data_IF_993984511848
#
_entry.id   IF_993984511848
#
_cell.length_a   1.000
_cell.length_b   1.000
_cell.length_c   1.000
_cell.angle_alpha   90.00
_cell.angle_beta   90.00
_cell.angle_gamma   90.00
#
_symmetry.space_group_name_H-M   'P 1'
#
loop_
_entity.id
_entity.type
_entity.pdbx_description
1 polymer ?
#
# COMPACT_ATOMS: atom_id res chain seq x y z
N UNK A 1 -2.63 11.84 1.33
CA UNK A 1 -1.63 11.80 2.57
C UNK A 1 -0.66 10.72 2.29
N UNK A 2 0.59 11.23 1.64
CA UNK A 2 1.21 9.99 1.50
C UNK A 2 2.69 10.34 2.31
N UNK A 3 3.10 11.52 2.10
CA UNK A 3 4.74 12.17 3.28
C UNK A 3 4.13 12.04 4.31
N UNK A 4 3.25 12.46 4.94
CA UNK A 4 2.60 13.00 6.39
C UNK A 4 1.25 12.03 7.40
N UNK A 5 1.96 10.76 6.64
CA UNK A 5 0.69 9.68 7.27
C UNK A 5 1.36 9.68 8.49
N UNK A 6 0.45 9.59 10.01
CA UNK A 6 0.50 9.24 11.53
C UNK A 6 0.17 7.62 11.64
N UNK A 7 0.97 6.57 12.53
CA UNK A 7 0.94 5.43 12.67
C UNK A 7 0.76 4.96 14.14
N UNK A 8 -0.33 5.67 14.63
CA UNK A 8 -1.11 5.33 15.87
C UNK A 8 -1.11 4.26 15.97
N UNK A 9 -0.85 3.50 17.10
CA UNK A 9 -0.95 2.29 17.65
C UNK A 9 -2.16 1.74 18.14
N UNK A 10 -2.81 2.89 18.44
CA UNK A 10 -4.47 2.37 18.81
C UNK A 10 -5.27 2.16 17.51
N UNK A 11 -5.12 2.86 16.30
CA UNK A 11 -5.48 3.11 14.84
C UNK A 11 -5.28 1.39 14.53
N UNK A 12 -3.76 0.71 14.93
CA UNK A 12 -3.57 -0.23 14.16
C UNK A 12 -4.73 -1.61 14.90
N UNK A 13 -5.23 -1.50 15.80
CA UNK A 13 -5.87 -2.66 16.48
C UNK A 13 -7.21 -2.59 15.79
N UNK A 14 -7.54 -1.62 15.75
CA UNK A 14 -9.05 -1.10 14.79
C UNK A 14 -8.99 -1.83 13.53
N UNK A 15 -8.14 -1.61 12.74
CA UNK A 15 -7.78 -1.53 11.51
C UNK A 15 -7.44 -3.12 11.20
N UNK A 16 -6.38 -3.46 12.14
CA UNK A 16 -6.75 -4.95 11.96
C UNK A 16 -7.33 -5.78 12.37
N UNK A 17 -8.41 -5.84 13.00
CA UNK A 17 -10.03 -6.21 13.00
C UNK A 17 -11.06 -6.44 11.68
N UNK A 18 -10.87 -4.94 11.11
CA UNK A 18 -10.97 -4.65 9.75
C UNK A 18 -10.88 -5.60 8.59
N UNK A 19 -8.84 -5.47 8.64
CA UNK A 19 -8.74 -6.47 7.52
C UNK A 19 -8.57 -7.58 7.58
N UNK A 20 -8.73 -8.22 9.13
CA UNK A 20 -9.47 -9.69 9.45
C UNK A 20 -10.98 -9.90 8.71
N UNK A 21 -11.83 -8.85 9.27
CA UNK A 21 -12.85 -9.36 8.54
C UNK A 21 -13.04 -9.23 7.06
N UNK A 22 -12.16 -8.43 6.33
CA UNK A 22 -12.51 -8.55 4.74
C UNK A 22 -11.43 -9.59 4.41
N UNK A 23 -10.72 -10.40 4.96
CA UNK A 23 -9.98 -10.80 4.32
C UNK A 23 -10.70 -12.15 4.43
N UNK A 24 -11.18 -12.07 5.40
CA UNK A 24 -12.81 -13.45 5.47
C UNK A 24 -13.61 -13.46 4.38
N UNK A 25 -14.33 -12.29 4.35
CA UNK A 25 -15.30 -11.94 3.19
C UNK A 25 -14.42 -12.39 2.01
N UNK A 26 -13.32 -11.93 1.47
CA UNK A 26 -12.53 -12.09 0.12
C UNK A 26 -12.37 -13.64 0.27
N UNK A 27 -12.09 -14.39 1.39
CA UNK A 27 -11.55 -15.81 0.95
C UNK A 27 -13.14 -16.47 0.93
N UNK A 28 -14.41 -15.88 1.52
CA UNK A 28 -15.82 -16.54 0.78
C UNK A 28 -16.61 -16.23 -0.78
N UNK A 29 -15.32 -15.41 -1.29
CA UNK A 29 -15.59 -15.12 -2.77
C UNK A 29 -14.96 -16.20 -3.76
N UNK A 30 -15.13 -16.82 -4.74
CA UNK A 30 -14.98 -17.76 -5.15
C UNK A 30 -13.84 -17.43 -6.46
N UNK A 31 -14.32 -16.84 -6.95
CA UNK A 31 -13.75 -16.33 -7.67
C UNK A 31 -12.04 -15.25 -7.24
N UNK A 32 -12.22 -15.33 -6.27
CA UNK A 32 -10.98 -14.37 -5.80
C UNK A 32 -10.17 -15.32 -5.15
N UNK A 33 -11.08 -16.82 -4.17
CA UNK A 33 -10.06 -17.71 -4.04
C UNK A 33 -9.49 -18.21 -4.89
N UNK A 34 -10.24 -18.50 -5.84
CA UNK A 34 -9.20 -19.21 -7.07
C UNK A 34 -8.16 -18.83 -7.69
N UNK A 35 -8.47 -17.08 -8.04
CA UNK A 35 -7.34 -16.39 -8.73
C UNK A 35 -6.19 -16.81 -7.85
N UNK A 36 -6.30 -15.99 -6.19
CA UNK A 36 -5.44 -16.20 -5.12
C UNK A 36 -5.00 -17.55 -5.41
N UNK A 37 -5.22 -18.54 -5.50
CA UNK A 37 -4.74 -19.89 -5.21
C UNK A 37 -3.68 -20.39 -6.45
N UNK A 38 -4.20 -19.86 -7.85
CA UNK A 38 -3.98 -20.06 -9.23
C UNK A 38 -2.70 -19.28 -9.14
N UNK A 39 -2.43 -17.91 -8.39
CA UNK A 39 -1.07 -17.63 -8.55
C UNK A 39 -0.05 -17.76 -7.38
N UNK A 40 -0.55 -18.64 -6.49
CA UNK A 40 0.26 -19.40 -5.61
C UNK A 40 0.67 -20.59 -6.05
N UNK A 41 0.34 -20.92 -6.99
CA UNK A 41 0.88 -22.37 -7.37
C UNK A 41 1.86 -22.15 -8.69
N UNK A 42 0.97 -20.78 -9.52
CA UNK A 42 1.83 -20.31 -10.60
C UNK A 42 3.47 -19.92 -10.39
N UNK A 43 3.39 -18.95 -9.53
CA UNK A 43 4.33 -17.92 -8.66
C UNK A 43 4.93 -18.21 -7.77
N UNK A 44 6.03 -19.25 -7.08
CA UNK A 44 6.47 -19.86 -6.12
C UNK A 44 6.82 -18.34 -5.01
N UNK A 45 7.49 -17.46 -5.46
CA UNK A 45 7.25 -16.35 -4.09
C UNK A 45 7.34 -15.35 -5.04
N UNK A 46 6.68 -13.88 -4.56
CA UNK A 46 6.48 -12.69 -5.02
C UNK A 46 5.20 -12.57 -5.31
N UNK A 47 4.58 -12.93 -6.27
CA UNK A 47 3.61 -12.75 -7.29
C UNK A 47 2.39 -13.78 -6.71
N UNK A 48 3.03 -14.85 -5.55
CA UNK A 48 2.81 -16.18 -5.25
C UNK A 48 2.11 -15.37 -4.29
N UNK A 49 2.39 -14.40 -2.94
CA UNK A 49 2.12 -14.25 -2.08
C UNK A 49 0.41 -13.31 -2.23
N UNK A 50 -0.11 -14.15 -0.84
CA UNK A 50 -1.28 -13.28 -1.22
C UNK A 50 -1.89 -11.91 -1.08
N UNK A 51 -2.53 -11.19 -2.23
CA UNK A 51 -3.16 -10.04 -1.87
C UNK A 51 -3.62 -9.65 -0.32
N UNK A 52 -4.38 -10.44 -0.13
CA UNK A 52 -5.15 -10.18 1.58
C UNK A 52 -4.48 -11.04 2.65
N UNK A 53 -4.22 -10.46 4.02
CA UNK A 53 -3.89 -11.00 4.96
C UNK A 53 -4.10 -12.29 5.24
N UNK A 54 -2.81 -13.13 5.42
CA UNK A 54 -3.64 -14.55 6.38
C UNK A 54 -3.60 -14.03 7.57
N UNK A 55 -4.27 -14.73 8.29
CA UNK A 55 -4.22 -14.92 10.10
C UNK A 55 -4.30 -16.15 10.50
N UNK A 56 -3.02 -16.16 12.10
CA UNK A 56 -2.31 -15.00 12.38
C UNK A 56 -1.69 -14.11 11.11
N UNK A 57 -1.63 -12.76 11.28
CA UNK A 57 -0.66 -11.96 10.99
C UNK A 57 0.28 -11.78 11.22
N UNK A 58 1.86 -11.91 10.40
CA UNK A 58 2.90 -11.53 10.35
C UNK A 58 3.27 -10.27 11.23
N UNK A 59 2.18 -9.17 10.79
CA UNK A 59 2.23 -7.96 11.45
C UNK A 59 1.77 -7.71 12.44
N UNK A 60 2.33 -7.50 13.46
CA UNK A 60 1.94 -7.03 15.07
C UNK A 60 1.75 -5.59 15.55
N UNK A 61 2.14 -4.78 14.52
CA UNK A 61 2.42 -3.60 15.09
C UNK A 61 2.96 -2.52 14.55
N UNK A 62 2.00 -1.20 14.58
CA UNK A 62 1.89 0.20 13.59
C UNK A 62 3.56 0.85 12.98
N UNK A 63 4.40 0.13 14.35
CA UNK A 63 5.98 0.79 13.56
C UNK A 63 6.42 -0.16 12.33
N UNK A 64 6.01 -1.75 12.53
CA UNK A 64 6.37 -2.21 11.43
C UNK A 64 6.07 -1.52 10.15
N UNK A 65 4.47 -1.51 9.80
CA UNK A 65 3.69 -0.33 9.07
C UNK A 65 4.81 1.04 8.53
N UNK A 66 4.87 1.26 9.94
CA UNK A 66 5.72 2.91 8.90
C UNK A 66 7.32 2.17 8.65
N UNK A 67 7.84 1.43 9.16
CA UNK A 67 8.68 0.89 8.74
C UNK A 67 9.31 0.61 7.19
N UNK A 68 8.23 -0.24 6.86
CA UNK A 68 7.76 -0.45 5.59
C UNK A 68 7.48 0.73 4.50
N UNK A 69 6.75 1.12 4.90
CA UNK A 69 6.09 2.69 4.41
C UNK A 69 7.41 3.21 4.06
N UNK A 70 8.08 3.61 4.72
CA UNK A 70 9.71 4.55 4.53
C UNK A 70 10.54 3.89 3.71
N UNK A 71 10.63 2.53 3.64
CA UNK A 71 11.82 1.74 3.02
C UNK A 71 11.00 1.77 1.57
N UNK A 72 9.79 1.55 1.24
CA UNK A 72 9.09 1.66 -0.15
C UNK A 72 9.05 2.52 -0.82
N UNK A 73 8.12 3.55 -0.02
CA UNK A 73 7.80 5.23 -0.41
C UNK A 73 9.03 6.06 -0.84
N UNK A 74 9.21 5.66 -2.29
CA UNK A 74 10.18 6.74 -2.28
C UNK A 74 10.02 7.44 -3.68
N UNK A 75 11.35 8.23 -4.46
CA UNK A 75 11.03 9.11 -5.35
C UNK A 75 11.09 8.52 -6.63
N UNK A 76 11.73 6.76 -6.75
CA UNK A 76 11.62 6.09 -7.95
C UNK A 76 10.31 4.98 -7.90
N UNK A 77 9.78 5.02 -6.58
CA UNK A 77 8.85 4.15 -6.81
C UNK A 77 7.47 4.93 -6.30
N UNK A 78 7.33 6.32 -7.03
CA UNK A 78 6.44 7.26 -6.40
C UNK A 78 5.52 7.62 -7.53
N UNK A 79 4.56 7.69 -8.78
CA UNK A 79 4.37 8.73 -9.85
C UNK A 79 3.37 9.36 -9.34
N UNK A 80 3.74 10.29 -10.01
CA UNK A 80 2.60 11.74 -9.76
C UNK A 80 1.71 11.79 -11.23
N UNK A 81 0.05 11.58 -11.19
CA UNK A 81 -0.34 11.48 -12.58
C UNK A 81 -1.72 12.96 -12.16
N UNK A 82 -1.16 13.87 -13.06
CA UNK A 82 -2.33 14.73 -13.10
C UNK A 82 -3.46 15.50 -14.83
N UNK A 83 -4.45 14.82 -14.41
CA UNK A 83 -5.60 15.20 -15.27
C UNK A 83 -6.24 16.43 -15.53
N UNK A 84 -5.76 17.05 -16.50
CA UNK A 84 -6.28 18.20 -16.98
C UNK A 84 -5.64 19.70 -16.35
N UNK A 85 -4.46 19.37 -16.15
CA UNK A 85 -3.44 20.77 -15.73
C UNK A 85 -2.55 20.50 -16.69
N UNK A 86 -1.78 21.74 -16.68
CA UNK A 86 -0.43 22.11 -17.71
C UNK A 86 0.72 21.51 -16.79
N UNK A 87 1.56 20.36 -17.59
CA UNK A 87 2.69 19.90 -17.07
C UNK A 87 3.87 20.88 -16.38
N UNK A 88 4.07 22.05 -16.87
CA UNK A 88 4.56 23.09 -16.21
C UNK A 88 4.19 23.48 -14.73
N UNK A 89 2.65 23.89 -14.69
CA UNK A 89 1.83 24.27 -13.36
C UNK A 89 2.14 23.17 -12.41
N UNK A 90 1.75 21.93 -12.97
CA UNK A 90 1.88 20.81 -11.88
C UNK A 90 3.19 20.71 -11.59
N UNK A 91 4.56 20.29 -11.90
CA UNK A 91 5.78 20.67 -11.59
C UNK A 91 5.95 21.78 -10.71
N UNK A 92 5.57 22.82 -10.88
CA UNK A 92 5.92 23.88 -10.06
C UNK A 92 4.54 23.66 -8.44
N UNK A 93 3.93 22.75 -8.49
CA UNK A 93 2.93 22.97 -7.27
C UNK A 93 3.61 21.69 -6.35
N UNK A 94 4.14 20.64 -7.51
CA UNK A 94 4.77 19.58 -7.03
C UNK A 94 6.35 20.01 -6.31
N UNK A 95 7.06 20.90 -6.22
CA UNK A 95 8.08 21.76 -6.11
C UNK A 95 8.18 22.56 -4.63
N UNK A 96 6.51 22.87 -4.87
CA UNK A 96 6.28 24.16 -3.27
C UNK A 96 5.52 23.09 -2.59
N UNK A 97 5.27 21.81 -2.88
CA UNK A 97 4.25 21.13 -2.10
C UNK A 97 5.21 20.14 -1.08
N UNK A 98 4.01 19.43 -0.69
CA UNK A 98 4.66 18.47 0.83
C UNK A 98 4.91 17.04 -0.23
N UNK A 99 4.60 17.06 -1.30
CA UNK A 99 5.14 16.01 -2.30
C UNK A 99 6.54 16.00 -2.98
N UNK A 100 7.15 16.94 -3.02
CA UNK A 100 8.62 17.54 -3.41
C UNK A 100 9.47 15.99 -2.74
N UNK A 101 8.87 16.10 -1.70
CA UNK A 101 10.08 14.16 -0.96
C UNK A 101 10.10 12.79 -1.88
N UNK A 102 8.64 12.87 -2.66
CA UNK A 102 8.53 11.89 -3.32
C UNK A 102 8.14 11.98 -4.87
N UNK A 103 8.74 13.09 -5.24
CA UNK A 103 8.41 13.55 -6.93
C UNK A 103 9.90 13.16 -7.24
N UNK A 104 9.87 12.28 -7.69
CA UNK A 104 11.52 11.89 -8.59
C UNK A 104 11.54 12.55 -10.12
N UNK A 105 10.96 14.12 -10.01
CA UNK A 105 10.65 15.01 -11.17
C UNK A 105 12.44 15.37 -11.34
N UNK A 106 12.91 14.36 -12.11
CA UNK A 106 14.17 14.71 -13.00
C UNK A 106 13.76 15.28 -14.44
#
# INVERSE_FOLDING_TARGET
MVTRTLYNPWEFDAVKSTVQFESKLASSCATTLLTEKLHNVAFRSGLGNSLYAEFPAAITSSKQVKEYAASNLGTDTVSIVGTGIETAKLVELLSAGPLAKVSGAS
#
